data_IF_822718848352
#
_entry.id   IF_822718848352
#
_cell.length_a   1.000
_cell.length_b   1.000
_cell.length_c   1.000
_cell.angle_alpha   90.00
_cell.angle_beta   90.00
_cell.angle_gamma   90.00
#
_symmetry.space_group_name_H-M   'P 1'
#
loop_
_entity.id
_entity.type
_entity.pdbx_description
1 polymer ?
#
# COMPACT_ATOMS: atom_id res chain seq x y z
N UNK A 1 19.28 13.38 3.48
CA UNK A 1 19.35 12.16 3.30
C UNK A 1 20.71 12.22 4.13
N UNK A 2 20.36 11.11 4.79
CA UNK A 2 21.74 10.21 4.79
C UNK A 2 22.11 8.85 4.45
N UNK A 3 23.23 8.41 5.08
CA UNK A 3 23.25 6.86 4.73
C UNK A 3 23.42 6.08 5.84
N UNK A 4 22.40 5.45 5.91
CA UNK A 4 21.72 4.59 6.54
C UNK A 4 22.77 2.99 7.25
N UNK A 5 23.32 3.03 5.97
CA UNK A 5 23.93 1.04 6.00
C UNK A 5 25.36 1.13 4.68
N UNK A 6 26.33 0.65 5.31
CA UNK A 6 27.20 0.35 3.95
C UNK A 6 27.47 -1.16 3.90
N UNK A 7 27.95 -1.97 3.00
CA UNK A 7 27.71 -2.97 3.12
C UNK A 7 29.29 -3.10 2.19
N UNK A 8 30.21 -4.27 2.98
CA UNK A 8 31.10 -5.04 2.00
C UNK A 8 30.72 -6.51 0.95
N UNK A 9 30.47 -6.08 -0.36
CA UNK A 9 29.89 -7.88 -0.96
C UNK A 9 30.78 -8.06 -1.15
N UNK A 10 31.00 -9.22 -0.96
CA UNK A 10 32.67 -10.72 -1.33
C UNK A 10 31.68 -11.62 -2.49
N UNK A 11 32.36 -11.74 -3.60
CA UNK A 11 31.79 -13.40 -4.39
C UNK A 11 32.21 -14.45 -3.71
N UNK A 12 30.98 -15.68 -4.40
CA UNK A 12 30.63 -16.67 -3.72
C UNK A 12 32.26 -17.63 -3.74
N UNK A 13 33.08 -17.29 -2.95
CA UNK A 13 34.56 -18.50 -3.34
C UNK A 13 34.43 -19.33 -1.89
N UNK A 14 35.67 -19.79 -2.05
CA UNK A 14 36.44 -21.03 -1.14
C UNK A 14 37.48 -20.43 -0.54
N UNK A 15 38.46 -21.05 0.44
CA UNK A 15 39.38 -20.45 1.25
C UNK A 15 39.80 -22.24 1.17
N UNK A 16 41.25 -22.31 0.42
CA UNK A 16 41.97 -23.69 0.83
C UNK A 16 42.49 -23.82 2.27
N UNK A 17 42.44 -24.80 2.29
CA UNK A 17 42.73 -25.52 3.52
C UNK A 17 44.28 -26.49 3.39
N UNK A 18 44.55 -26.97 2.11
CA UNK A 18 46.04 -27.40 1.73
C UNK A 18 45.44 -29.41 1.84
N UNK A 19 44.27 -29.37 2.15
CA UNK A 19 43.84 -30.89 2.51
C UNK A 19 42.69 -30.85 1.21
N UNK A 20 41.71 -30.29 1.89
CA UNK A 20 40.48 -30.85 0.88
C UNK A 20 40.24 -29.87 -0.81
N UNK A 21 39.66 -30.59 -1.44
CA UNK A 21 39.35 -30.44 -3.15
C UNK A 21 38.67 -28.96 -3.21
N UNK A 22 38.44 -28.31 -3.80
CA UNK A 22 37.30 -27.11 -4.40
C UNK A 22 35.69 -28.15 -3.91
N UNK A 23 35.78 -28.84 -4.16
CA UNK A 23 34.13 -29.82 -4.25
C UNK A 23 33.64 -29.65 -2.60
N UNK A 24 34.60 -30.00 -2.09
CA UNK A 24 34.64 -30.48 -0.45
C UNK A 24 34.43 -28.82 0.02
N UNK A 25 35.28 -28.06 -0.48
CA UNK A 25 35.20 -27.31 0.15
C UNK A 25 34.16 -26.10 0.44
N UNK A 26 33.14 -26.17 -0.81
CA UNK A 26 32.08 -25.90 -1.60
C UNK A 26 30.75 -26.61 -0.30
N UNK A 27 31.07 -28.09 -0.23
CA UNK A 27 30.08 -28.32 0.63
C UNK A 27 30.31 -28.31 2.24
N UNK A 28 31.23 -27.68 2.60
CA UNK A 28 31.66 -27.29 4.19
C UNK A 28 31.23 -25.90 3.79
N UNK A 29 31.32 -25.16 2.93
CA UNK A 29 30.77 -23.69 2.82
C UNK A 29 29.36 -23.67 2.58
N UNK A 30 28.71 -24.40 2.41
CA UNK A 30 27.10 -24.83 1.99
C UNK A 30 26.67 -25.86 3.05
N UNK A 31 27.36 -26.02 4.41
CA UNK A 31 26.44 -26.42 5.52
C UNK A 31 26.26 -25.92 6.25
N UNK A 32 27.01 -24.34 6.42
CA UNK A 32 26.70 -23.14 6.73
C UNK A 32 24.70 -23.21 6.84
N UNK A 33 23.97 -23.32 7.92
CA UNK A 33 22.73 -23.09 8.35
C UNK A 33 21.80 -22.18 7.76
N UNK A 34 22.23 -21.01 7.72
CA UNK A 34 22.13 -19.90 6.99
C UNK A 34 22.10 -19.83 5.19
N UNK A 35 22.64 -20.88 4.78
CA UNK A 35 22.76 -21.10 3.27
C UNK A 35 21.55 -22.17 2.84
N UNK A 36 21.22 -22.10 2.21
CA UNK A 36 19.46 -22.04 1.11
C UNK A 36 19.27 -22.07 -0.08
N UNK A 37 18.41 -22.91 -0.69
CA UNK A 37 18.27 -22.65 -2.55
C UNK A 37 17.65 -21.44 -2.73
N UNK A 38 17.90 -20.33 -3.55
CA UNK A 38 17.59 -19.29 -4.05
C UNK A 38 16.95 -18.21 -2.55
N UNK A 39 16.07 -18.04 -2.34
CA UNK A 39 15.88 -17.18 -1.54
C UNK A 39 15.20 -17.68 -0.32
N UNK A 40 15.65 -18.88 -0.03
CA UNK A 40 14.46 -19.58 1.11
C UNK A 40 15.20 -19.24 2.99
N UNK A 41 16.87 -19.11 2.25
CA UNK A 41 17.22 -18.62 3.64
C UNK A 41 18.35 -17.07 3.14
N UNK A 42 18.46 -16.68 4.74
CA UNK A 42 19.68 -15.37 4.06
C UNK A 42 20.60 -15.13 3.26
N UNK A 43 21.40 -16.61 3.29
CA UNK A 43 22.55 -16.28 2.29
C UNK A 43 22.58 -18.12 1.05
N UNK A 44 22.90 -18.11 0.07
CA UNK A 44 22.55 -18.80 -1.28
C UNK A 44 23.65 -19.90 -0.80
N UNK A 45 23.13 -20.78 -1.77
CA UNK A 45 24.40 -22.58 -2.08
C UNK A 45 24.80 -21.39 -3.00
N UNK A 46 26.53 -21.67 -2.57
CA UNK A 46 27.28 -21.93 -3.56
C UNK A 46 27.24 -23.04 -4.99
N UNK A 47 27.46 -23.19 -5.79
CA UNK A 47 26.90 -24.08 -7.29
C UNK A 47 28.33 -23.58 -7.56
N UNK A 48 28.70 -25.71 -8.31
CA UNK A 48 29.87 -25.60 -8.98
C UNK A 48 29.24 -25.88 -10.39
N UNK A 49 28.78 -24.56 -10.97
CA UNK A 49 27.56 -24.00 -12.28
C UNK A 49 28.84 -24.05 -13.29
N UNK A 50 28.41 -24.00 -14.58
CA UNK A 50 29.31 -23.50 -15.85
C UNK A 50 30.00 -22.09 -15.35
N UNK A 51 29.65 -21.12 -14.56
CA UNK A 51 30.17 -20.19 -14.24
C UNK A 51 31.13 -20.10 -13.23
N UNK A 52 31.18 -21.41 -12.34
CA UNK A 52 32.04 -21.78 -11.31
C UNK A 52 33.69 -22.53 -11.77
N UNK A 53 33.22 -23.32 -12.97
CA UNK A 53 33.83 -24.18 -14.11
C UNK A 53 34.75 -23.08 -14.25
N UNK A 54 34.32 -22.00 -15.60
CA UNK A 54 34.98 -20.71 -16.29
C UNK A 54 35.83 -19.94 -15.03
N UNK A 55 35.61 -19.81 -14.35
CA UNK A 55 35.97 -18.83 -12.81
C UNK A 55 37.59 -19.75 -12.47
N UNK A 56 37.09 -21.27 -12.38
CA UNK A 56 38.27 -22.23 -11.65
C UNK A 56 39.49 -22.39 -12.83
N UNK A 57 38.75 -22.52 -14.24
CA UNK A 57 39.63 -22.59 -15.43
C UNK A 57 40.41 -21.32 -15.73
N UNK A 58 39.91 -20.32 -15.58
CA UNK A 58 40.70 -19.02 -15.64
C UNK A 58 42.02 -19.02 -14.51
N UNK A 59 41.97 -19.98 -13.48
CA UNK A 59 42.59 -20.00 -12.49
C UNK A 59 43.70 -21.20 -12.19
N UNK A 60 43.43 -22.16 -13.27
CA UNK A 60 44.12 -23.08 -13.69
C UNK A 60 43.69 -24.29 -13.00
N UNK A 61 42.87 -24.20 -11.99
CA UNK A 61 41.65 -25.48 -11.68
C UNK A 61 40.36 -25.99 -12.13
N UNK A 62 40.84 -27.38 -11.14
CA UNK A 62 39.18 -28.12 -11.14
C UNK A 62 38.63 -28.17 -10.10
N UNK A 63 37.41 -28.53 -9.49
CA UNK A 63 36.94 -28.61 -9.03
C UNK A 63 37.32 -30.13 -7.73
N UNK A 64 38.40 -31.05 -8.61
CA UNK A 64 39.10 -31.83 -8.10
C UNK A 64 40.15 -31.24 -7.67
N UNK A 65 40.38 -29.86 -7.78
CA UNK A 65 41.97 -29.61 -7.48
C UNK A 65 42.04 -28.94 -5.69
N UNK A 66 42.75 -28.91 -4.98
CA UNK A 66 43.56 -29.16 -3.92
C UNK A 66 44.15 -27.29 -3.58
N UNK A 67 43.29 -26.28 -3.43
CA UNK A 67 44.10 -25.30 -3.07
C UNK A 67 45.39 -25.36 -1.88
N UNK A 68 46.23 -24.25 -2.09
CA UNK A 68 46.78 -24.45 -1.33
C UNK A 68 46.36 -23.57 0.54
N UNK A 69 46.44 -23.84 1.60
CA UNK A 69 46.31 -23.45 2.31
C UNK A 69 46.09 -21.86 2.53
N UNK A 70 44.69 -21.19 3.23
CA UNK A 70 44.75 -20.01 2.75
C UNK A 70 44.80 -19.77 1.52
N UNK A 71 44.79 -20.23 0.37
CA UNK A 71 44.51 -19.79 -1.13
C UNK A 71 42.72 -19.21 -1.11
N UNK A 72 42.25 -17.62 -1.85
CA UNK A 72 41.38 -17.75 -2.16
C UNK A 72 40.86 -18.41 -3.60
N UNK A 73 39.84 -19.19 -3.63
CA UNK A 73 39.85 -19.29 -5.03
C UNK A 73 37.98 -18.71 -5.17
N UNK A 74 37.93 -17.83 -6.22
CA UNK A 74 37.04 -17.01 -6.82
C UNK A 74 35.98 -18.41 -7.60
N UNK A 75 35.00 -18.56 -7.29
CA UNK A 75 33.49 -18.87 -7.62
C UNK A 75 32.73 -18.03 -9.02
N UNK A 76 32.68 -17.18 -8.42
CA UNK A 76 31.98 -15.55 -8.99
C UNK A 76 32.71 -14.37 -9.13
N UNK A 77 32.11 -14.29 -10.41
CA UNK A 77 33.09 -12.98 -11.09
C UNK A 77 32.17 -11.73 -9.94
N UNK A 78 30.64 -11.88 -9.76
CA UNK A 78 29.88 -10.90 -9.59
C UNK A 78 30.09 -11.23 -7.60
N UNK A 79 29.81 -9.85 -7.09
CA UNK A 79 29.85 -10.37 -5.40
C UNK A 79 27.93 -9.55 -5.18
N UNK A 80 27.10 -11.19 -5.63
CA UNK A 80 26.28 -11.38 -5.57
C UNK A 80 24.98 -12.07 -4.31
N UNK A 81 24.84 -11.58 -3.53
CA UNK A 81 24.36 -12.45 -2.19
C UNK A 81 23.10 -13.86 -2.59
N UNK A 82 22.61 -13.65 -4.13
CA UNK A 82 22.04 -14.79 -5.20
C UNK A 82 22.68 -15.46 -5.30
N UNK A 83 23.92 -15.64 -5.68
CA UNK A 83 24.77 -16.24 -5.95
C UNK A 83 25.63 -17.37 -5.20
N UNK A 84 25.38 -17.14 -3.86
CA UNK A 84 26.43 -17.65 -2.81
C UNK A 84 27.34 -16.41 -2.37
N UNK A 85 27.23 -14.86 -2.47
CA UNK A 85 28.41 -14.41 -2.12
C UNK A 85 27.74 -13.96 -0.39
N UNK A 86 28.48 -13.11 0.01
CA UNK A 86 28.78 -12.92 1.48
C UNK A 86 28.28 -11.34 1.70
N UNK A 87 28.27 -10.77 2.84
CA UNK A 87 28.08 -9.32 3.12
C UNK A 87 28.63 -9.26 4.47
N UNK A 88 29.60 -8.63 4.40
CA UNK A 88 29.67 -7.66 5.88
C UNK A 88 29.69 -6.51 5.78
N UNK A 89 29.42 -5.75 7.01
CA UNK A 89 28.95 -4.52 7.42
C UNK A 89 30.28 -3.99 8.02
N UNK A 90 30.06 -2.52 7.40
CA UNK A 90 31.02 -1.78 6.95
C UNK A 90 30.33 -0.29 7.01
N UNK A 91 29.54 -0.16 7.56
CA UNK A 91 28.59 1.15 8.43
C UNK A 91 29.66 1.98 9.04
N UNK A 92 30.10 1.46 10.12
CA UNK A 92 30.87 2.42 11.39
C UNK A 92 31.97 2.60 10.58
N UNK A 93 32.79 2.12 9.43
CA UNK A 93 34.09 2.36 9.16
C UNK A 93 34.15 3.28 8.00
N UNK A 94 33.21 3.63 7.28
CA UNK A 94 33.65 4.06 6.03
C UNK A 94 33.43 5.41 6.35
N UNK A 95 34.38 6.03 5.75
CA UNK A 95 34.98 7.47 5.56
C UNK A 95 34.36 8.29 5.04
N UNK A 96 34.30 9.57 5.69
CA UNK A 96 33.22 10.61 5.11
C UNK A 96 32.86 11.20 3.92
N UNK A 97 34.61 11.22 3.12
CA UNK A 97 34.12 11.36 2.02
C UNK A 97 33.22 10.32 0.66
N UNK A 98 33.43 9.03 1.50
CA UNK A 98 32.84 8.13 0.88
C UNK A 98 30.98 8.23 1.08
N UNK A 99 31.07 8.54 2.18
CA UNK A 99 29.65 8.63 2.63
C UNK A 99 28.66 10.17 2.00
N UNK A 100 29.94 11.03 1.64
CA UNK A 100 29.33 12.08 1.03
C UNK A 100 28.93 11.98 -0.47
N UNK A 101 29.92 10.94 -1.14
CA UNK A 101 29.85 10.78 -2.10
C UNK A 101 28.47 10.21 -2.53
N UNK A 102 28.29 9.00 -1.55
CA UNK A 102 26.96 8.44 -2.08
C UNK A 102 25.99 9.13 -1.96
N UNK A 103 25.60 9.79 -0.83
CA UNK A 103 24.61 10.83 -0.67
C UNK A 103 24.33 11.59 -1.55
N UNK A 104 25.40 12.47 -2.07
CA UNK A 104 25.58 13.41 -3.47
C UNK A 104 24.95 12.62 -4.94
N UNK A 105 25.51 11.24 -5.08
CA UNK A 105 24.90 10.25 -6.37
C UNK A 105 23.50 10.26 -6.00
N UNK A 106 23.20 9.91 -4.92
CA UNK A 106 21.72 9.73 -4.86
C UNK A 106 20.75 10.87 -5.22
N UNK A 107 21.55 12.31 -4.40
CA UNK A 107 20.61 13.21 -4.73
C UNK A 107 20.79 13.89 -6.40
N UNK A 108 21.73 13.38 -6.86
CA UNK A 108 21.95 13.85 -8.08
C UNK A 108 20.84 13.48 -9.22
N UNK A 109 20.49 12.27 -8.64
CA UNK A 109 19.51 11.23 -9.57
C UNK A 109 18.01 11.83 -9.17
N UNK A 110 17.56 12.34 -7.92
CA UNK A 110 16.82 12.78 -7.56
C UNK A 110 16.10 11.55 -6.46
N UNK A 111 16.72 10.43 -6.43
CA UNK A 111 16.13 9.58 -5.45
C UNK A 111 16.09 9.91 -4.06
N UNK A 112 15.06 9.26 -3.50
CA UNK A 112 14.46 9.20 -2.01
C UNK A 112 15.14 8.09 -0.84
N UNK A 113 15.43 7.08 -1.87
CA UNK A 113 15.84 5.61 -1.66
C UNK A 113 16.65 5.04 -2.43
N UNK A 114 18.15 5.05 -2.38
CA UNK A 114 19.01 4.43 -3.23
C UNK A 114 19.78 3.62 -2.69
N UNK A 115 20.65 2.91 -3.62
CA UNK A 115 21.60 2.01 -3.00
C UNK A 115 22.91 2.52 -4.09
N UNK A 116 24.05 2.72 -3.50
CA UNK A 116 25.31 3.24 -4.69
C UNK A 116 26.02 1.59 -3.99
N UNK A 117 26.25 1.23 -5.51
CA UNK A 117 27.30 0.36 -5.45
C UNK A 117 28.60 0.99 -6.18
N UNK A 118 29.72 0.90 -5.47
CA UNK A 118 31.16 1.45 -5.00
C UNK A 118 32.46 0.61 -5.25
N UNK A 119 33.19 0.61 -5.98
CA UNK A 119 34.53 0.01 -5.49
C UNK A 119 35.70 1.05 -5.22
N UNK A 120 36.11 0.10 -4.48
CA UNK A 120 37.29 0.64 -3.67
C UNK A 120 38.30 -0.46 -2.85
N UNK A 121 39.31 0.11 -2.61
CA UNK A 121 40.65 -0.75 -2.26
C UNK A 121 40.09 -1.32 -0.69
N UNK A 122 39.84 0.41 -0.07
CA UNK A 122 39.36 0.66 1.18
C UNK A 122 38.01 1.56 1.56
N UNK A 123 37.14 1.22 1.63
CA UNK A 123 35.99 1.81 2.33
C UNK A 123 36.55 2.72 3.41
N UNK A 124 37.41 2.16 4.68
CA UNK A 124 37.76 3.28 5.58
C UNK A 124 38.92 4.30 4.81
N UNK A 125 38.97 4.67 3.79
CA UNK A 125 40.21 5.15 3.21
C UNK A 125 38.72 6.34 2.10
N UNK A 126 39.27 7.59 2.09
CA UNK A 126 38.67 8.37 0.60
C UNK A 126 39.19 8.09 -0.21
N UNK A 127 38.16 7.79 -1.23
CA UNK A 127 38.21 7.74 -2.81
C UNK A 127 39.17 9.06 -3.59
N UNK A 128 38.91 10.09 -2.75
CA UNK A 128 40.33 10.73 -3.38
C UNK A 128 41.55 11.00 -3.34
N UNK A 129 41.96 9.90 -2.23
CA UNK A 129 43.24 9.76 -2.33
C UNK A 129 43.76 8.30 -2.63
N UNK A 130 42.62 6.91 -2.35
CA UNK A 130 43.30 6.16 -2.85
C UNK A 130 42.47 5.55 -3.91
N UNK A 131 41.57 6.28 -5.01
CA UNK A 131 40.84 6.03 -6.28
C UNK A 131 39.62 5.73 -5.09
N UNK A 132 38.80 5.11 -6.88
CA UNK A 132 37.26 4.62 -6.24
C UNK A 132 36.37 5.02 -7.70
N UNK A 133 35.05 4.04 -7.62
CA UNK A 133 34.43 4.77 -8.88
C UNK A 133 33.24 3.89 -8.38
N UNK A 134 32.17 4.85 -8.48
CA UNK A 134 30.67 4.38 -8.66
C UNK A 134 30.19 3.51 -9.85
N UNK A 135 29.77 2.27 -9.50
CA UNK A 135 29.26 1.43 -10.66
C UNK A 135 28.00 1.48 -11.24
N UNK A 136 27.74 1.59 -10.27
CA UNK A 136 25.83 1.74 -10.40
C UNK A 136 25.29 2.56 -9.30
N UNK A 137 23.98 3.05 -9.73
CA UNK A 137 22.81 3.61 -8.47
C UNK A 137 22.06 2.82 -8.95
N UNK A 138 21.32 2.66 -7.88
CA UNK A 138 19.69 1.46 -7.78
C UNK A 138 18.93 2.05 -7.16
N UNK A 139 17.92 2.27 -7.70
CA UNK A 139 16.68 2.76 -7.22
C UNK A 139 15.57 2.23 -5.96
N UNK A 140 15.74 0.89 -6.13
CA UNK A 140 15.28 -0.19 -5.58
C UNK A 140 16.38 -1.08 -4.63
N UNK A 141 17.05 -0.60 -3.49
CA UNK A 141 18.10 -1.70 -3.16
C UNK A 141 17.92 -2.55 -2.18
N UNK A 142 18.36 -3.74 -2.12
CA UNK A 142 18.39 -4.83 -1.64
C UNK A 142 18.87 -4.67 0.05
N UNK A 143 17.44 -4.93 0.83
CA UNK A 143 17.33 -4.50 2.19
C UNK A 143 18.65 -5.99 2.76
N UNK A 144 18.66 -6.87 2.44
CA UNK A 144 18.92 -8.14 3.08
C UNK A 144 20.03 -8.54 3.64
N UNK A 145 20.92 -7.87 2.87
CA UNK A 145 22.41 -8.04 2.97
C UNK A 145 22.58 -6.51 4.07
N UNK A 146 21.69 -6.05 4.50
CA UNK A 146 22.23 -5.18 5.67
C UNK A 146 20.92 -5.26 6.82
N UNK A 147 20.13 -5.78 7.00
CA UNK A 147 19.30 -6.57 8.26
C UNK A 147 19.70 -7.82 8.47
N UNK A 148 20.53 -8.85 7.61
CA UNK A 148 21.23 -10.26 7.89
C UNK A 148 22.30 -10.31 6.93
N UNK A 149 23.66 -9.14 7.63
CA UNK A 149 24.81 -9.39 7.17
C UNK A 149 25.13 -11.05 7.80
N UNK A 150 26.09 -11.52 7.13
CA UNK A 150 27.13 -12.53 6.91
C UNK A 150 27.90 -12.22 8.16
N UNK A 151 28.81 -11.37 8.20
CA UNK A 151 29.30 -10.65 9.33
C UNK A 151 28.98 -8.92 10.01
N UNK A 152 29.11 -9.00 11.37
CA UNK A 152 28.97 -7.47 11.51
C UNK A 152 27.96 -7.48 11.87
N UNK A 153 27.76 -6.14 12.04
CA UNK A 153 26.01 -5.80 12.87
C UNK A 153 24.95 -5.36 11.89
N UNK A 154 23.44 -6.70 12.07
CA UNK A 154 22.96 -6.08 11.66
C UNK A 154 22.12 -4.63 11.69
N UNK A 155 21.67 -3.83 10.64
CA UNK A 155 21.09 -2.91 10.75
C UNK A 155 19.45 -2.35 9.93
N UNK A 156 18.71 -2.16 10.56
CA UNK A 156 17.77 -1.51 10.63
C UNK A 156 17.81 -0.11 9.45
N UNK A 157 17.28 -0.71 8.68
CA UNK A 157 17.30 0.02 7.03
C UNK A 157 15.80 0.01 6.34
N UNK A 158 14.66 -0.25 7.22
CA UNK A 158 13.98 -0.14 6.75
C UNK A 158 12.86 0.91 7.66
N UNK A 159 13.12 1.10 9.29
CA UNK A 159 13.00 2.48 9.94
C UNK A 159 13.03 3.23 9.09
N UNK A 160 14.46 3.55 8.58
CA UNK A 160 14.53 4.85 8.61
C UNK A 160 13.90 5.48 7.24
N UNK A 161 13.48 3.92 6.36
CA UNK A 161 12.48 4.44 5.06
C UNK A 161 10.82 4.91 5.17
N UNK A 162 10.31 4.27 6.61
CA UNK A 162 9.12 4.29 6.74
C UNK A 162 8.89 5.61 8.10
N UNK A 163 9.85 5.96 8.40
CA UNK A 163 9.93 7.38 8.78
C UNK A 163 10.13 8.69 8.15
N UNK A 164 10.73 8.46 6.83
CA UNK A 164 11.01 9.30 5.95
C UNK A 164 9.45 9.23 5.05
N UNK A 165 8.94 8.29 4.51
CA UNK A 165 7.93 8.07 3.96
C UNK A 165 6.61 8.53 5.04
N UNK A 166 6.54 8.12 6.10
CA UNK A 166 5.41 8.89 7.31
C UNK A 166 6.24 9.09 8.62
N UNK A 167 6.27 10.19 8.43
CA UNK A 167 7.00 10.96 9.71
C UNK A 167 5.94 10.98 10.67
N UNK A 168 6.85 10.63 11.92
CA UNK A 168 5.86 10.85 13.29
C UNK A 168 4.32 11.43 13.18
N UNK A 169 3.35 11.46 13.18
CA UNK A 169 2.09 12.34 13.17
C UNK A 169 1.89 12.20 11.82
N UNK A 170 2.18 11.93 10.86
CA UNK A 170 1.47 11.91 9.86
C UNK A 170 0.70 10.72 9.14
N UNK A 171 -0.02 11.33 8.71
CA UNK A 171 -1.58 10.44 8.56
C UNK A 171 -1.19 8.95 6.97
N UNK A 172 -1.08 8.30 7.52
CA UNK A 172 -0.87 6.89 6.94
C UNK A 172 -1.84 6.46 5.77
N UNK A 173 -3.36 7.02 6.49
CA UNK A 173 -4.54 6.29 5.97
C UNK A 173 -4.83 8.02 5.31
N UNK A 174 -5.85 7.95 4.23
CA UNK A 174 -7.06 8.84 3.79
C UNK A 174 -8.03 8.52 4.20
N UNK A 175 -9.02 9.45 4.49
CA UNK A 175 -10.65 8.83 5.11
C UNK A 175 -11.06 8.76 3.20
N UNK A 176 -11.99 7.23 4.03
CA UNK A 176 -12.64 6.50 2.56
C UNK A 176 -14.33 7.05 2.68
N UNK A 177 -15.00 7.36 2.07
CA UNK A 177 -16.70 7.16 2.12
C UNK A 177 -16.41 5.94 0.92
N UNK A 178 -17.38 5.05 1.40
CA UNK A 178 -17.60 3.80 0.50
C UNK A 178 -19.44 3.49 -0.17
N UNK A 179 -20.34 4.32 -1.30
CA UNK A 179 -21.58 4.37 -1.35
C UNK A 179 -22.05 3.25 -2.10
N UNK A 180 -22.87 2.37 -1.53
CA UNK A 180 -23.83 1.69 -2.75
C UNK A 180 -25.23 1.97 -2.68
N UNK A 181 -25.99 1.37 -3.36
CA UNK A 181 -27.43 1.21 -3.35
C UNK A 181 -27.96 0.42 -4.99
N UNK A 182 -28.69 0.77 -5.22
CA UNK A 182 -29.11 0.47 -6.41
C UNK A 182 -29.16 1.07 -7.67
N UNK A 183 -30.14 2.55 -7.14
CA UNK A 183 -30.34 3.91 -7.75
C UNK A 183 -29.14 4.92 -7.11
N UNK A 184 -28.73 5.81 -7.54
CA UNK A 184 -28.20 7.04 -7.10
C UNK A 184 -26.77 7.20 -6.70
N UNK A 185 -26.18 5.89 -6.72
CA UNK A 185 -24.37 5.68 -6.56
C UNK A 185 -23.80 6.76 -7.07
N UNK A 186 -23.72 7.10 -8.28
CA UNK A 186 -22.84 7.64 -9.12
C UNK A 186 -23.28 9.50 -8.75
N UNK A 187 -24.49 9.69 -8.61
CA UNK A 187 -24.67 10.81 -8.45
C UNK A 187 -24.27 11.34 -7.18
N UNK A 188 -24.54 10.54 -5.97
CA UNK A 188 -24.49 11.20 -4.54
C UNK A 188 -22.64 11.06 -4.24
N UNK A 189 -21.98 9.66 -5.22
CA UNK A 189 -20.50 10.08 -5.07
C UNK A 189 -20.21 11.29 -5.50
N UNK A 190 -20.35 11.55 -6.89
CA UNK A 190 -19.82 13.08 -7.52
C UNK A 190 -20.35 13.91 -6.61
N UNK A 191 -21.51 14.05 -6.12
CA UNK A 191 -22.10 15.16 -4.81
C UNK A 191 -20.98 15.41 -4.02
N UNK A 192 -21.28 14.16 -3.16
CA UNK A 192 -19.92 14.06 -1.86
C UNK A 192 -18.63 14.67 -2.19
N UNK A 193 -18.15 13.56 -3.34
CA UNK A 193 -16.58 14.56 -3.99
C UNK A 193 -16.25 16.20 -4.22
N UNK A 194 -17.76 16.28 -4.97
CA UNK A 194 -17.77 18.12 -5.23
C UNK A 194 -17.59 18.95 -3.78
N UNK A 195 -18.66 18.36 -3.16
CA UNK A 195 -18.73 19.00 -1.49
C UNK A 195 -17.14 18.88 -1.04
N UNK A 196 -16.91 17.98 -1.23
CA UNK A 196 -15.26 17.84 -0.40
C UNK A 196 -13.95 18.83 -1.02
N UNK A 197 -14.14 18.28 -2.20
CA UNK A 197 -13.55 19.91 -3.29
C UNK A 197 -13.30 21.28 -2.94
N UNK A 198 -15.14 21.40 -2.66
CA UNK A 198 -15.31 22.99 -2.26
C UNK A 198 -14.63 23.13 -1.07
N UNK A 199 -14.85 22.19 -0.05
CA UNK A 199 -13.99 22.64 1.26
C UNK A 199 -12.65 22.59 1.21
N UNK A 200 -12.04 21.96 0.40
CA UNK A 200 -10.95 22.76 0.16
C UNK A 200 -9.34 21.31 0.11
N UNK A 201 -10.34 20.02 -0.01
CA UNK A 201 -9.58 18.95 0.01
C UNK A 201 -9.62 18.33 -1.61
N UNK A 202 -8.60 17.35 -1.81
CA UNK A 202 -8.26 16.73 -2.89
C UNK A 202 -9.23 15.58 -3.22
N UNK A 203 -10.61 15.03 -3.61
CA UNK A 203 -11.09 14.31 -3.45
C UNK A 203 -10.44 13.15 -4.93
N UNK A 204 -10.04 12.17 -4.42
CA UNK A 204 -10.13 10.85 -5.10
C UNK A 204 -11.58 9.80 -5.75
N UNK A 205 -11.77 10.20 -6.77
CA UNK A 205 -13.23 9.21 -6.60
C UNK A 205 -13.41 7.85 -8.00
N UNK A 206 -13.87 6.68 -7.77
CA UNK A 206 -14.37 5.93 -8.44
C UNK A 206 -15.84 6.27 -8.32
N UNK A 207 -16.14 5.72 -10.38
CA UNK A 207 -17.67 5.89 -10.19
C UNK A 207 -17.45 4.64 -11.72
N UNK A 208 -18.73 4.83 -11.84
CA UNK A 208 -19.50 3.81 -13.23
C UNK A 208 -18.74 3.84 -14.84
N UNK A 209 -18.21 5.40 -14.65
CA UNK A 209 -18.01 5.89 -15.80
C UNK A 209 -16.23 6.71 -15.90
N UNK A 210 -15.63 6.20 -14.41
CA UNK A 210 -14.14 6.49 -14.53
C UNK A 210 -13.73 6.82 -13.16
N UNK A 211 -12.50 6.48 -13.21
CA UNK A 211 -11.48 7.51 -11.96
C UNK A 211 -11.33 8.85 -11.76
N UNK A 212 -11.36 9.35 -11.15
CA UNK A 212 -11.28 10.74 -11.08
C UNK A 212 -10.80 11.37 -9.57
N UNK A 213 -9.52 12.42 -10.04
CA UNK A 213 -8.53 12.73 -9.54
C UNK A 213 -8.81 14.51 -8.91
N UNK A 214 -9.10 14.94 -8.27
CA UNK A 214 -9.29 16.54 -7.49
C UNK A 214 -10.55 17.09 -9.43
N UNK A 215 -11.49 16.13 -9.39
CA UNK A 215 -12.85 16.30 -10.36
C UNK A 215 -12.59 16.03 -11.47
N UNK A 216 -10.97 15.58 -12.34
CA UNK A 216 -10.77 15.40 -13.33
C UNK A 216 -10.88 13.92 -13.61
N UNK A 217 -11.51 13.38 -15.08
CA UNK A 217 -11.13 12.08 -15.15
C UNK A 217 -9.88 11.69 -15.61
N UNK A 218 -9.45 10.53 -15.02
CA UNK A 218 -8.09 10.07 -15.13
C UNK A 218 -8.16 9.01 -16.06
N UNK A 219 -9.14 8.27 -15.73
CA UNK A 219 -9.44 6.75 -16.14
C UNK A 219 -11.14 6.65 -16.73
N UNK A 220 -11.24 6.67 -17.94
CA UNK A 220 -12.33 5.43 -18.65
C UNK A 220 -13.08 4.54 -18.29
N UNK A 221 -14.49 4.33 -17.93
CA UNK A 221 -14.80 2.96 -18.10
C UNK A 221 -15.33 2.26 -16.53
N UNK A 222 -16.15 1.25 -16.61
CA UNK A 222 -17.32 0.91 -15.19
C UNK A 222 -15.67 0.49 -13.89
N UNK A 223 -15.32 2.17 -13.50
CA UNK A 223 -14.55 1.84 -12.16
C UNK A 223 -14.85 1.48 -10.90
N UNK A 224 -15.97 0.84 -10.75
CA UNK A 224 -16.82 0.33 -9.64
C UNK A 224 -16.44 -0.48 -8.60
N UNK A 225 -15.05 -0.83 -9.05
CA UNK A 225 -14.41 -2.47 -8.40
C UNK A 225 -13.03 -2.18 -7.49
N UNK A 226 -12.59 -3.57 -6.87
CA UNK A 226 -11.59 -3.26 -5.70
C UNK A 226 -10.20 -2.86 -6.86
N UNK A 227 -10.13 -2.85 -8.13
CA UNK A 227 -9.14 -2.25 -8.73
C UNK A 227 -9.09 -1.39 -8.92
N UNK A 228 -9.93 -0.37 -9.22
CA UNK A 228 -10.00 0.81 -9.25
C UNK A 228 -10.03 1.48 -8.03
N UNK A 229 -10.54 1.50 -6.67
CA UNK A 229 -10.46 1.80 -5.63
C UNK A 229 -8.67 1.94 -5.61
N UNK A 230 -7.91 0.49 -5.53
CA UNK A 230 -6.94 0.87 -4.97
C UNK A 230 -5.98 1.41 -5.98
N UNK A 231 -6.60 2.22 -7.68
CA UNK A 231 -5.89 2.88 -8.37
C UNK A 231 -6.23 4.81 -7.34
N UNK A 232 -7.38 4.80 -6.60
CA UNK A 232 -7.13 6.04 -5.96
C UNK A 232 -6.49 6.15 -5.03
N UNK A 233 -6.31 5.43 -4.20
CA UNK A 233 -5.99 5.22 -2.90
C UNK A 233 -4.35 5.14 -2.99
N UNK A 234 -3.06 4.55 -4.03
CA UNK A 234 -2.80 4.69 -4.34
C UNK A 234 -1.68 6.45 -5.07
N UNK A 235 -2.80 7.10 -5.60
CA UNK A 235 -2.36 8.96 -5.92
C UNK A 235 -2.20 9.16 -4.85
N UNK A 236 -1.16 9.34 -4.62
CA UNK A 236 0.06 10.47 -3.39
C UNK A 236 -0.88 12.04 -2.86
N UNK A 237 -1.88 12.49 -4.25
CA UNK A 237 -2.38 13.55 -3.91
C UNK A 237 -3.69 14.07 -3.11
N UNK A 238 -4.50 12.91 -3.20
CA UNK A 238 -5.80 13.11 -3.23
C UNK A 238 -5.57 12.88 -1.02
N UNK A 239 -6.62 13.44 -0.34
CA UNK A 239 -6.64 13.97 1.27
C UNK A 239 -8.12 12.70 1.09
N UNK A 240 -8.80 12.19 0.63
CA UNK A 240 -9.95 11.57 1.03
C UNK A 240 -10.24 10.59 -0.38
N UNK A 241 -10.67 9.54 -0.01
CA UNK A 241 -11.58 8.52 -1.40
C UNK A 241 -13.02 8.68 -0.98
N UNK A 242 -14.06 8.65 -2.15
CA UNK A 242 -14.88 8.42 -2.51
C UNK A 242 -15.08 7.34 -3.75
N UNK A 243 -15.56 6.06 -3.21
CA UNK A 243 -15.94 4.97 -3.64
C UNK A 243 -17.21 4.21 -3.77
N UNK A 244 -17.60 4.30 -5.31
CA UNK A 244 -18.61 4.21 -5.97
C UNK A 244 -18.34 2.43 -6.07
N UNK A 245 -19.50 1.52 -4.91
CA UNK A 245 -18.96 0.53 -4.81
C UNK A 245 -20.41 -0.23 -5.84
N UNK A 246 -20.68 -0.62 -6.63
CA UNK A 246 -21.81 -1.64 -7.55
C UNK A 246 -21.40 -3.22 -6.56
N UNK A 247 -22.94 -3.59 -7.20
CA UNK A 247 -23.38 -5.13 -7.16
C UNK A 247 -21.53 -6.25 -7.28
N UNK A 248 -21.53 -6.24 -9.03
CA UNK A 248 -20.88 -6.39 -9.79
C UNK A 248 -19.16 -6.46 -9.33
N UNK A 249 -18.91 -5.00 -8.61
CA UNK A 249 -17.22 -5.61 -7.95
C UNK A 249 -17.57 -6.11 -6.76
N UNK A 250 -18.00 -5.81 -6.08
CA UNK A 250 -18.37 -6.71 -4.67
C UNK A 250 -18.56 -8.37 -4.62
N UNK A 251 -19.35 -9.00 -5.67
CA UNK A 251 -19.56 -10.53 -5.82
C UNK A 251 -18.65 -10.86 -6.47
N UNK A 252 -17.66 -10.10 -7.17
CA UNK A 252 -16.21 -10.44 -8.01
C UNK A 252 -15.32 -10.83 -7.15
N UNK A 253 -14.89 -9.79 -6.35
CA UNK A 253 -13.61 -9.58 -5.79
C UNK A 253 -13.59 -8.78 -4.84
N UNK A 254 -14.83 -8.33 -3.58
CA UNK A 254 -14.84 -7.17 -2.62
C UNK A 254 -14.85 -6.18 -2.71
N UNK A 255 -14.37 -5.50 -1.65
CA UNK A 255 -14.36 -4.32 -1.46
C UNK A 255 -13.18 -3.37 -2.17
N UNK A 256 -12.01 -4.52 -2.07
CA UNK A 256 -10.74 -3.83 -2.30
C UNK A 256 -10.04 -3.05 -1.33
N UNK A 257 -10.80 -2.89 -0.30
CA UNK A 257 -10.32 -2.30 1.24
C UNK A 257 -10.73 -2.83 2.02
N UNK A 258 -10.45 -3.23 3.43
CA UNK A 258 -10.56 -3.93 4.78
C UNK A 258 -11.23 -2.99 5.65
N UNK A 259 -11.35 -1.19 5.66
CA UNK A 259 -12.14 -0.95 6.57
C UNK A 259 -12.60 0.54 5.83
N UNK A 260 -13.79 1.12 5.76
CA UNK A 260 -14.11 2.09 5.44
C UNK A 260 -14.64 3.56 6.85
N UNK A 261 -14.64 4.66 6.10
CA UNK A 261 -14.68 5.52 7.17
C UNK A 261 -16.28 5.22 7.62
N UNK A 262 -16.86 5.82 5.93
CA UNK A 262 -17.85 6.06 6.21
C UNK A 262 -18.70 4.84 5.25
N UNK A 263 -19.55 4.14 5.54
CA UNK A 263 -20.14 3.15 4.04
C UNK A 263 -21.96 3.72 4.41
N UNK A 264 -22.21 4.05 2.83
CA UNK A 264 -23.68 4.60 3.19
C UNK A 264 -24.32 3.57 2.22
N UNK A 265 -25.18 2.90 2.16
CA UNK A 265 -26.37 2.35 1.35
C UNK A 265 -27.93 2.98 1.25
N UNK A 266 -27.87 3.27 -0.14
CA UNK A 266 -28.72 4.29 -0.64
C UNK A 266 -30.39 3.86 -0.95
N UNK A 267 -30.56 2.43 -1.52
CA UNK A 267 -31.86 1.57 -1.69
C UNK A 267 -31.51 0.43 -1.80
N UNK A 268 -31.94 -0.55 -1.93
CA UNK A 268 -32.44 -2.03 -2.36
C UNK A 268 -33.53 -2.37 -3.40
N UNK A 269 -33.26 -2.18 -4.66
CA UNK A 269 -34.60 -2.46 -5.29
C UNK A 269 -34.48 -3.42 -6.54
N UNK A 270 -35.38 -4.02 -6.86
CA UNK A 270 -35.37 -5.57 -7.80
C UNK A 270 -34.60 -5.07 -9.10
N UNK A 271 -33.75 -5.03 -9.05
CA UNK A 271 -32.71 -4.75 -10.58
C UNK A 271 -32.20 -5.23 -10.48
N UNK A 272 -31.18 -6.14 -11.41
CA UNK A 272 -30.72 -6.88 -12.11
C UNK A 272 -30.66 -8.25 -10.99
N UNK A 273 -31.31 -8.48 -11.04
CA UNK A 273 -31.85 -10.12 -10.23
C UNK A 273 -31.74 -11.17 -11.51
N UNK A 274 -30.95 -12.56 -11.08
CA UNK A 274 -30.96 -13.46 -11.51
C UNK A 274 -29.68 -13.55 -12.30
N UNK A 275 -28.55 -12.68 -11.73
CA UNK A 275 -27.43 -12.39 -12.36
C UNK A 275 -26.49 -12.71 -11.42
N UNK A 276 -25.58 -14.12 -11.88
CA UNK A 276 -24.42 -14.50 -10.87
C UNK A 276 -24.82 -14.76 -9.39
N UNK A 277 -26.39 -15.28 -9.30
CA UNK A 277 -26.50 -16.59 -8.09
C UNK A 277 -27.54 -15.03 -7.62
N UNK A 278 -27.43 -14.09 -7.71
CA UNK A 278 -28.65 -13.28 -6.77
C UNK A 278 -29.87 -12.82 -7.41
N UNK A 279 -30.58 -13.98 -6.71
CA UNK A 279 -31.92 -14.33 -7.05
C UNK A 279 -33.17 -13.22 -7.06
N UNK A 280 -32.72 -12.98 -5.29
CA UNK A 280 -33.87 -11.89 -4.05
C UNK A 280 -33.55 -10.94 -4.04
N UNK A 281 -33.99 -9.70 -3.49
CA UNK A 281 -33.69 -8.54 -2.83
C UNK A 281 -33.21 -8.43 -1.37
N UNK A 282 -33.53 -9.97 -1.00
CA UNK A 282 -32.76 -10.11 0.53
C UNK A 282 -31.22 -10.74 0.01
N UNK A 283 -31.04 -11.39 -1.37
CA UNK A 283 -29.80 -11.50 -1.52
C UNK A 283 -28.64 -10.37 -2.10
N UNK A 284 -29.52 -9.53 -2.48
CA UNK A 284 -29.15 -8.10 -3.13
C UNK A 284 -28.93 -7.54 -1.75
N UNK A 285 -29.23 -7.30 -0.63
CA UNK A 285 -29.39 -6.68 0.19
C UNK A 285 -28.03 -7.04 0.98
N UNK A 286 -27.82 -8.51 1.26
CA UNK A 286 -26.66 -9.09 1.65
C UNK A 286 -25.55 -8.89 1.02
N UNK A 287 -25.19 -8.72 -0.04
CA UNK A 287 -24.42 -8.33 -0.98
C UNK A 287 -23.83 -6.70 -0.75
N UNK A 288 -25.21 -6.16 -0.74
CA UNK A 288 -24.44 -4.53 -0.55
C UNK A 288 -24.44 -3.81 1.20
N UNK A 289 -24.77 -4.63 1.82
CA UNK A 289 -24.94 -5.07 3.70
C UNK A 289 -23.04 -4.74 3.68
N UNK A 290 -22.46 -5.65 3.00
CA UNK A 290 -20.62 -5.48 3.14
C UNK A 290 -20.41 -4.07 3.48
N UNK A 291 -20.98 -2.79 2.52
CA UNK A 291 -20.41 -1.84 2.37
C UNK A 291 -20.58 -0.99 4.16
N UNK A 292 -21.33 -1.27 4.76
CA UNK A 292 -21.61 -0.73 6.26
C UNK A 292 -21.01 -1.62 7.03
N UNK A 293 -20.71 -3.03 6.78
CA UNK A 293 -20.46 -3.90 8.04
C UNK A 293 -18.93 -3.17 7.38
N UNK A 294 -18.14 -2.84 7.12
CA UNK A 294 -17.07 -2.71 6.94
C UNK A 294 -16.67 -1.07 7.31
N UNK A 295 -17.99 -0.41 7.63
CA UNK A 295 -17.39 1.02 8.16
C UNK A 295 -17.27 1.11 9.55
N UNK A 296 -16.15 1.58 9.60
CA UNK A 296 -15.57 2.21 11.29
C UNK A 296 -15.96 3.18 11.98
N UNK A 297 -16.35 4.14 11.49
CA UNK A 297 -16.91 5.70 11.93
C UNK A 297 -18.46 5.72 11.61
N UNK A 298 -18.69 5.38 10.58
CA UNK A 298 -20.35 5.90 10.47
C UNK A 298 -20.96 5.12 8.96
N UNK A 299 -22.40 4.19 9.57
CA UNK A 299 -22.94 3.79 8.75
C UNK A 299 -24.21 4.69 8.14
N UNK A 300 -24.41 5.13 7.06
CA UNK A 300 -25.36 5.94 6.57
C UNK A 300 -26.32 4.91 5.86
N UNK A 301 -27.58 4.93 6.78
CA UNK A 301 -28.84 3.95 6.46
C UNK A 301 -30.08 4.87 5.73
N UNK A 302 -30.88 4.29 4.51
CA UNK A 302 -31.87 4.99 3.89
C UNK A 302 -32.85 4.42 5.13
N UNK A 303 -33.59 4.92 6.07
CA UNK A 303 -35.35 4.41 6.44
C UNK A 303 -36.02 4.32 5.68
N UNK A 304 -36.09 4.78 4.90
CA UNK A 304 -37.18 4.53 3.87
C UNK A 304 -37.00 3.39 2.92
N UNK A 305 -36.40 2.92 3.20
CA UNK A 305 -35.83 1.17 2.46
C UNK A 305 -35.73 0.27 3.77
N UNK A 306 -36.77 -0.94 3.43
CA UNK A 306 -37.05 -1.64 4.66
C UNK A 306 -35.63 -2.62 4.65
N UNK A 307 -35.02 -2.78 3.43
CA UNK A 307 -33.73 -3.68 3.60
C UNK A 307 -32.60 -2.83 3.91
N UNK A 308 -32.66 -1.80 3.21
CA UNK A 308 -31.46 -1.23 3.89
C UNK A 308 -31.80 -0.81 5.57
N UNK A 309 -32.94 -0.64 6.48
CA UNK A 309 -32.74 -0.23 7.54
C UNK A 309 -32.93 -1.29 8.12
N UNK A 310 -32.77 -2.75 8.19
CA UNK A 310 -32.48 -4.03 8.40
C UNK A 310 -30.87 -4.40 8.95
N UNK A 311 -29.87 -3.42 8.01
CA UNK A 311 -28.91 -3.16 8.02
C UNK A 311 -28.41 -2.92 9.14
N UNK A 312 -28.69 -1.97 9.57
CA UNK A 312 -28.58 -1.11 11.16
C UNK A 312 -27.70 -2.24 11.98
N UNK A 313 -28.29 -3.42 12.22
CA UNK A 313 -28.14 -4.64 13.18
C UNK A 313 -26.64 -5.21 12.90
N UNK A 314 -26.21 -5.16 11.58
CA UNK A 314 -25.17 -5.80 11.16
C UNK A 314 -24.03 -4.60 10.92
N UNK A 315 -24.12 -3.52 11.63
CA UNK A 315 -22.62 -2.66 11.52
C UNK A 315 -22.47 -2.56 12.75
N UNK A 316 -21.10 -2.06 12.59
CA UNK A 316 -20.19 -2.08 14.19
C UNK A 316 -19.51 -0.37 14.16
N UNK A 317 -20.18 0.53 13.22
CA UNK A 317 -19.77 1.94 12.65
C UNK A 317 -19.62 2.47 14.89
N UNK A 318 -18.94 2.99 14.51
CA UNK A 318 -19.82 4.18 15.79
C UNK A 318 -20.50 5.06 16.08
N UNK A 319 -21.49 5.20 14.97
CA UNK A 319 -22.74 6.25 14.67
C UNK A 319 -22.97 5.45 13.42
N UNK A 320 -24.17 5.51 13.68
CA UNK A 320 -25.58 5.04 12.67
C UNK A 320 -26.01 6.64 12.25
N UNK A 321 -26.37 7.11 11.48
CA UNK A 321 -26.94 7.94 10.29
C UNK A 321 -27.72 7.45 9.83
N UNK A 322 -29.02 8.11 10.42
CA UNK A 322 -30.00 7.57 9.16
C UNK A 322 -30.49 8.48 8.82
N UNK A 323 -31.30 8.03 6.58
CA UNK A 323 -31.55 9.42 5.80
C UNK A 323 -33.26 9.31 5.93
N UNK A 324 -33.78 9.48 5.79
CA UNK A 324 -35.47 10.14 5.88
C UNK A 324 -36.30 10.91 4.40
N UNK A 325 -36.90 10.83 4.28
CA UNK A 325 -37.56 11.64 3.23
C UNK A 325 -39.25 12.11 4.21
N UNK A 326 -39.50 11.21 5.10
CA UNK A 326 -40.59 11.44 6.02
C UNK A 326 -40.55 11.79 7.07
N UNK A 327 -40.31 13.20 7.84
CA UNK A 327 -40.06 13.73 8.76
C UNK A 327 -40.44 13.20 10.02
N UNK A 328 -41.90 12.14 9.90
CA UNK A 328 -42.45 11.86 10.83
C UNK A 328 -41.96 10.31 10.99
N UNK A 329 -40.90 9.78 10.36
CA UNK A 329 -40.24 8.31 10.39
C UNK A 329 -40.20 8.10 11.98
N UNK A 330 -40.89 7.04 12.24
CA UNK A 330 -40.77 6.55 14.00
C UNK A 330 -39.76 6.86 14.51
N UNK A 331 -39.21 5.81 14.19
CA UNK A 331 -38.15 5.09 14.47
C UNK A 331 -36.65 6.21 14.42
N UNK A 332 -36.44 6.91 13.00
CA UNK A 332 -35.46 7.86 13.33
C UNK A 332 -35.64 9.06 14.00
N UNK A 333 -37.25 9.34 14.41
CA UNK A 333 -37.73 10.37 15.38
C UNK A 333 -37.15 10.07 17.27
N UNK A 334 -37.03 8.28 17.41
CA UNK A 334 -36.47 8.44 18.47
C UNK A 334 -35.29 7.91 18.61
N UNK A 335 -34.42 7.81 17.58
CA UNK A 335 -33.14 7.63 17.21
C UNK A 335 -32.50 9.27 17.48
N UNK A 336 -33.41 10.10 16.81
CA UNK A 336 -32.84 11.55 17.47
C UNK A 336 -33.24 11.88 18.87
N UNK A 337 -34.52 11.30 19.17
CA UNK A 337 -34.82 11.71 20.90
C UNK A 337 -33.54 11.14 21.73
N UNK A 338 -32.91 9.77 21.26
CA UNK A 338 -31.74 9.25 21.98
C UNK A 338 -30.44 9.96 21.39
N UNK A 339 -30.40 10.72 21.17
CA UNK A 339 -28.74 11.77 20.65
C UNK A 339 -28.48 11.34 19.48
N UNK A 340 -28.88 10.04 19.07
CA UNK A 340 -28.83 9.87 17.34
C UNK A 340 -28.36 10.73 15.99
N UNK A 341 -27.67 10.30 15.27
CA UNK A 341 -27.64 10.87 14.27
C UNK A 341 -28.55 10.98 12.72
N UNK A 342 -28.86 12.10 12.43
CA UNK A 342 -30.40 11.23 11.21
C UNK A 342 -29.72 12.72 10.10
N UNK A 343 -30.21 12.58 9.44
CA UNK A 343 -30.91 13.51 8.33
C UNK A 343 -32.12 13.24 7.51
N UNK A 344 -32.92 14.37 7.97
CA UNK A 344 -34.63 14.31 7.38
C UNK A 344 -34.77 15.58 6.92
N UNK A 345 -35.73 15.10 5.70
CA UNK A 345 -36.55 16.35 4.92
C UNK A 345 -37.33 16.69 5.85
N UNK A 346 -37.40 18.46 6.14
CA UNK A 346 -38.60 18.93 7.13
C UNK A 346 -39.46 19.62 6.25
N UNK A 347 -40.55 19.83 6.64
CA UNK A 347 -41.48 20.82 6.44
C UNK A 347 -41.26 22.42 6.76
N UNK A 348 -41.13 23.46 6.18
CA UNK A 348 -40.71 24.66 6.62
C UNK A 348 -41.68 25.64 6.11
N UNK A 349 -41.79 26.83 6.41
CA UNK A 349 -42.80 27.87 5.89
C UNK A 349 -41.72 28.12 4.96
N UNK A 350 -41.07 28.06 3.97
CA UNK A 350 -40.44 28.24 3.00
C UNK A 350 -40.01 27.21 1.84
N UNK A 351 -41.13 26.17 1.88
CA UNK A 351 -40.45 24.72 1.24
C UNK A 351 -40.23 23.66 2.62
N UNK A 352 -39.01 22.47 1.49
CA UNK A 352 -38.61 21.55 2.53
C UNK A 352 -36.91 21.81 2.75
N UNK A 353 -37.24 21.47 3.55
CA UNK A 353 -35.63 22.11 4.33
C UNK A 353 -34.64 20.58 4.66
N UNK A 354 -33.33 20.34 4.49
CA UNK A 354 -32.86 18.66 4.37
C UNK A 354 -32.32 19.43 6.24
N UNK A 355 -32.55 18.94 6.93
CA UNK A 355 -32.13 18.92 8.49
C UNK A 355 -31.06 17.85 8.92
N UNK A 356 -30.20 18.25 9.28
CA UNK A 356 -28.81 17.45 10.27
C UNK A 356 -29.26 16.83 11.60
N UNK A 357 -29.78 16.31 12.42
CA UNK A 357 -29.45 15.98 13.60
C UNK A 357 -27.92 15.50 14.44
N UNK A 358 -27.54 15.84 15.13
CA UNK A 358 -26.30 14.75 15.60
C UNK A 358 -26.25 15.70 17.71
N UNK A 359 -26.48 14.48 17.85
CA UNK A 359 -25.96 14.85 19.51
C UNK A 359 -27.09 15.88 20.07
N UNK A 360 -28.49 15.74 19.60
CA UNK A 360 -29.50 16.74 20.23
C UNK A 360 -29.24 18.34 19.88
N UNK A 361 -28.76 18.72 18.61
CA UNK A 361 -28.30 19.38 17.93
C UNK A 361 -29.47 19.11 16.60
N UNK A 362 -29.93 20.32 16.22
CA UNK A 362 -30.88 20.50 15.17
C UNK A 362 -30.23 21.80 14.41
N UNK A 363 -29.20 21.19 13.28
CA UNK A 363 -28.78 21.99 11.98
C UNK A 363 -29.57 21.90 10.54
N UNK A 364 -30.27 22.72 10.25
CA UNK A 364 -30.75 23.16 9.07
C UNK A 364 -29.83 23.19 7.99
N UNK A 365 -29.63 22.32 7.42
CA UNK A 365 -28.39 22.84 6.24
C UNK A 365 -28.89 23.49 5.25
N UNK A 366 -29.89 23.21 4.29
CA UNK A 366 -30.24 23.84 2.90
C UNK A 366 -31.87 23.34 2.38
N UNK A 367 -32.53 24.30 1.72
CA UNK A 367 -33.54 24.22 0.94
C UNK A 367 -33.34 23.33 -0.20
N UNK A 368 -33.98 22.95 -0.12
CA UNK A 368 -34.35 21.59 -1.40
C UNK A 368 -34.49 22.38 -2.46
N UNK A 369 -35.42 23.32 -2.71
CA UNK A 369 -35.68 24.24 -3.96
C UNK A 369 -34.23 24.97 -4.44
N UNK A 370 -33.06 25.06 -3.55
CA UNK A 370 -31.74 26.02 -3.33
C UNK A 370 -30.61 25.07 -4.20
N UNK A 371 -31.02 23.50 -4.22
CA UNK A 371 -30.24 22.54 -4.67
C UNK A 371 -29.92 23.14 -6.26
N UNK A 372 -28.82 22.69 -6.72
CA UNK A 372 -28.53 23.10 -8.48
C UNK A 372 -29.02 22.74 -8.69
N UNK A 373 -29.36 20.83 -8.82
CA UNK A 373 -29.90 19.88 -9.71
C UNK A 373 -31.31 20.32 -9.49
N UNK A 374 -31.75 20.97 -8.89
CA UNK A 374 -33.33 20.94 -8.59
C UNK A 374 -33.66 22.30 -9.92
N UNK A 375 -32.88 22.99 -9.47
CA UNK A 375 -33.03 24.72 -10.83
C UNK A 375 -32.67 23.96 -12.18
N UNK A 376 -32.37 23.18 -12.35
CA UNK A 376 -31.99 22.74 -14.03
C UNK A 376 -32.95 21.31 -14.64
N UNK A 377 -33.87 21.02 -14.06
CA UNK A 377 -34.92 20.13 -14.36
C UNK A 377 -34.49 18.77 -14.11
#
# INVERSE_FOLDING_TARGET
GELVAATKRTPGQVIGDGKSTIAELVDIVNSDPRRGVGHEKVLTRIELDAQAKMMMERQELTADSIPADGQVVPLRSTANLSTGGTATDVTDIIHPDNRDMAIRAIRAIGLDVGGVDFLSKNIAESYREIGGGICEVNAAPGFRMHVAPSEGTPRDVAGPVIDMLFPPGAPSRVPIAAITGTNGKTTTSRMLAHVCKMAGFTPGMTSTDGVYIDGQRTLEGDMTGPVSARMVLSDPKIDLAVLETARGGLVRAGMGVRHVNVGAVLNVQADHLGLKGIDTLEQLAEVKRIVVEVAEDCAVLNADDANVLKMSGYTEAKVICYVTMNPDHGLVREHIRAGGRACALEAGVNGQMITLYDKGSHIPLMWTHLIPATLEG
#
